data_IF_383929491705
#
_entry.id   IF_383929491705
#
_cell.length_a   1.000
_cell.length_b   1.000
_cell.length_c   1.000
_cell.angle_alpha   90.00
_cell.angle_beta   90.00
_cell.angle_gamma   90.00
#
_symmetry.space_group_name_H-M   'P 1'
#
loop_
_entity.id
_entity.type
_entity.pdbx_description
1 polymer ?
#
# COMPACT_ATOMS: atom_id res chain seq x y z
N UNK A 1 -46.57 -9.56 -2.43
CA UNK A 1 -45.09 -8.94 -3.04
C UNK A 1 -44.21 -9.05 -1.87
N UNK A 2 -43.03 -8.93 -1.91
CA UNK A 2 -42.37 -9.48 -1.42
C UNK A 2 -41.17 -8.07 -2.05
N UNK A 3 -41.17 -7.05 -0.64
CA UNK A 3 -40.51 -6.16 -0.54
C UNK A 3 -38.86 -6.64 -0.77
N UNK A 4 -38.25 -6.33 -2.08
CA UNK A 4 -36.54 -6.35 -1.83
C UNK A 4 -35.56 -5.16 -0.89
N UNK A 5 -35.86 -5.17 -0.05
CA UNK A 5 -34.96 -4.71 0.75
C UNK A 5 -33.28 -4.92 0.53
N UNK A 6 -32.45 -4.49 -0.23
CA UNK A 6 -30.89 -4.32 -0.06
C UNK A 6 -31.05 -4.09 1.13
N UNK A 7 -30.26 -4.81 1.77
CA UNK A 7 -29.32 -4.46 3.27
C UNK A 7 -27.56 -4.49 2.44
N UNK A 8 -27.40 -2.47 2.69
CA UNK A 8 -26.00 -2.38 3.00
C UNK A 8 -25.09 -3.27 3.36
N UNK A 9 -23.74 -3.11 2.57
CA UNK A 9 -22.33 -4.37 2.87
C UNK A 9 -21.43 -3.03 2.46
N UNK A 10 -20.56 -2.09 3.21
CA UNK A 10 -19.65 -2.23 3.01
C UNK A 10 -19.17 -1.79 4.24
N UNK A 11 -18.50 -2.83 4.92
CA UNK A 11 -17.39 -3.16 5.97
C UNK A 11 -16.78 -2.29 6.06
N UNK A 12 -16.69 -1.02 7.19
CA UNK A 12 -15.64 -0.32 8.04
C UNK A 12 -15.29 -1.17 8.37
N UNK A 13 -13.82 -1.64 8.51
CA UNK A 13 -13.42 -2.46 9.26
C UNK A 13 -12.37 -1.68 10.09
N UNK A 14 -13.53 -0.97 11.02
CA UNK A 14 -12.27 -0.19 12.34
C UNK A 14 -12.38 -1.40 13.43
N UNK A 15 -10.87 -1.44 13.18
CA UNK A 15 -9.80 -2.09 14.09
C UNK A 15 -9.28 -0.89 14.82
N UNK A 16 -10.32 -0.46 16.28
CA UNK A 16 -9.53 0.26 16.88
C UNK A 16 -8.53 -1.17 17.83
N UNK A 17 -7.14 -0.12 17.69
CA UNK A 17 -6.11 -0.64 18.53
C UNK A 17 -5.88 0.18 19.39
N UNK A 18 -5.60 -0.38 20.81
CA UNK A 18 -5.18 -0.08 21.96
C UNK A 18 -3.73 0.83 22.38
N UNK A 19 -3.97 1.87 23.15
CA UNK A 19 -2.44 2.40 23.05
C UNK A 19 -1.48 1.32 23.87
N UNK A 20 -0.02 1.89 23.56
CA UNK A 20 0.72 1.10 24.47
C UNK A 20 1.28 -0.12 24.43
N UNK A 21 1.58 -0.73 23.35
CA UNK A 21 3.04 -1.98 23.03
C UNK A 21 3.98 -1.34 22.05
N UNK A 22 5.04 -1.56 22.26
CA UNK A 22 6.54 -1.53 21.51
C UNK A 22 6.11 -1.71 19.93
N UNK A 23 6.54 -0.50 19.08
CA UNK A 23 6.39 -0.87 17.55
C UNK A 23 8.05 -1.97 17.61
N UNK A 24 7.98 -2.83 17.83
CA UNK A 24 8.66 -4.39 17.12
C UNK A 24 8.22 -4.37 15.87
N UNK A 25 8.19 -3.79 14.68
CA UNK A 25 8.23 -4.20 13.44
C UNK A 25 7.46 -5.99 13.31
N UNK A 26 6.76 -5.97 13.17
CA UNK A 26 6.26 -7.66 13.05
C UNK A 26 6.84 -7.87 11.13
N UNK A 27 7.39 -8.57 11.33
CA UNK A 27 7.74 -9.28 9.77
C UNK A 27 6.42 -10.00 9.29
N UNK A 28 6.02 -9.34 8.24
CA UNK A 28 5.13 -9.97 7.56
C UNK A 28 5.44 -10.67 6.21
N UNK A 29 5.71 -11.25 6.17
CA UNK A 29 6.41 -12.25 5.46
C UNK A 29 6.14 -12.36 4.14
N UNK A 30 7.17 -11.65 3.47
CA UNK A 30 7.37 -11.85 1.57
C UNK A 30 7.49 -13.42 1.54
N UNK A 31 6.78 -14.26 1.26
CA UNK A 31 6.68 -15.58 1.04
C UNK A 31 5.18 -15.89 0.12
N UNK A 32 5.47 -15.42 -1.11
CA UNK A 32 5.10 -16.59 -2.25
C UNK A 32 5.83 -15.73 -3.77
N UNK A 33 7.40 -16.46 -4.22
CA UNK A 33 7.87 -16.34 -5.75
C UNK A 33 6.65 -17.01 -6.38
N UNK A 34 5.83 -15.97 -6.53
CA UNK A 34 4.36 -16.98 -7.50
C UNK A 34 4.83 -15.81 -8.65
N UNK A 35 5.21 -16.05 -10.03
CA UNK A 35 5.62 -15.14 -11.39
C UNK A 35 4.44 -14.22 -12.34
N UNK A 36 4.53 -13.19 -11.06
CA UNK A 36 3.22 -12.69 -11.59
C UNK A 36 3.32 -11.02 -11.04
N UNK A 37 4.34 -10.55 -10.07
CA UNK A 37 3.99 -9.37 -9.44
C UNK A 37 4.40 -8.33 -11.08
N UNK A 38 3.67 -6.90 -10.76
CA UNK A 38 3.22 -6.19 -12.50
C UNK A 38 4.18 -5.04 -11.81
N UNK A 39 5.42 -4.48 -11.85
CA UNK A 39 6.26 -3.61 -11.57
C UNK A 39 5.32 -2.36 -12.38
N UNK A 40 5.25 -1.19 -11.90
CA UNK A 40 4.47 -0.24 -12.22
C UNK A 40 5.25 0.84 -12.05
N UNK A 41 5.50 1.89 -12.96
CA UNK A 41 5.87 3.36 -12.20
C UNK A 41 4.37 4.41 -11.87
N UNK A 42 4.28 4.92 -10.60
CA UNK A 42 3.72 5.83 -9.82
C UNK A 42 4.46 7.18 -9.38
N UNK A 43 3.81 8.03 -9.72
CA UNK A 43 4.24 9.07 -8.18
C UNK A 43 3.35 9.45 -6.77
N UNK A 44 4.01 9.90 -6.21
CA UNK A 44 3.30 9.80 -4.46
C UNK A 44 2.76 11.17 -4.44
N UNK A 45 1.56 10.78 -4.07
CA UNK A 45 0.00 12.34 -3.94
C UNK A 45 0.53 12.49 -2.47
N UNK A 46 0.83 11.89 -1.68
CA UNK A 46 0.06 12.37 0.03
C UNK A 46 1.11 11.32 0.50
N UNK A 47 1.99 11.32 1.53
CA UNK A 47 2.35 10.57 2.77
C UNK A 47 1.41 10.66 4.04
N UNK A 48 1.22 9.15 4.06
CA UNK A 48 0.26 8.70 5.50
C UNK A 48 1.14 9.09 6.79
N UNK A 49 0.81 9.03 7.90
CA UNK A 49 1.63 8.92 9.16
C UNK A 49 1.75 7.35 9.67
N UNK A 50 0.98 6.35 8.97
CA UNK A 50 1.45 4.80 8.97
C UNK A 50 2.32 4.06 8.28
N UNK A 51 3.03 4.78 7.46
CA UNK A 51 4.45 4.60 7.02
C UNK A 51 3.48 4.25 5.23
N UNK A 52 2.37 4.51 5.24
CA UNK A 52 1.82 4.24 3.79
C UNK A 52 1.62 5.32 3.09
N UNK A 53 1.70 5.29 1.50
CA UNK A 53 1.93 6.11 0.80
C UNK A 53 0.95 6.14 -0.30
N UNK A 54 -0.18 7.27 -0.38
CA UNK A 54 -0.71 7.22 -1.80
C UNK A 54 0.00 7.29 -2.61
N UNK A 55 -0.24 6.33 -3.80
CA UNK A 55 0.38 6.27 -4.76
C UNK A 55 -0.25 6.17 -6.09
N UNK A 56 -0.19 7.75 -7.30
CA UNK A 56 -1.12 7.28 -8.34
C UNK A 56 -0.11 7.12 -9.69
N UNK A 57 -0.70 5.64 -9.85
CA UNK A 57 -0.34 5.17 -10.99
C UNK A 57 -0.15 5.71 -12.52
N UNK A 58 0.26 5.55 -13.51
CA UNK A 58 0.22 6.57 -14.47
C UNK A 58 -0.79 6.01 -15.36
N UNK A 59 -1.65 4.70 -14.96
CA UNK A 59 -2.51 4.05 -15.17
C UNK A 59 -4.05 5.18 -14.57
N UNK A 60 -3.87 6.20 -13.96
CA UNK A 60 -4.73 7.18 -13.24
C UNK A 60 -5.02 6.46 -12.15
N UNK A 61 -4.78 5.13 -11.81
CA UNK A 61 -5.77 4.22 -10.29
C UNK A 61 -4.42 4.53 -9.12
N UNK A 62 -5.38 5.21 -7.91
CA UNK A 62 -4.78 5.66 -6.79
C UNK A 62 -4.71 4.36 -5.96
N UNK A 63 -3.55 3.74 -5.27
CA UNK A 63 -3.21 2.83 -4.90
C UNK A 63 -2.44 2.96 -3.17
N UNK A 64 -2.34 2.41 -2.23
CA UNK A 64 -2.27 2.21 -1.19
C UNK A 64 -0.78 1.43 -0.90
N UNK A 65 0.58 2.45 -0.83
CA UNK A 65 1.71 1.65 -0.94
C UNK A 65 2.20 1.80 0.65
N UNK A 66 2.92 0.55 0.52
CA UNK A 66 4.08 0.87 1.58
C UNK A 66 5.47 0.40 1.42
N UNK A 67 6.66 0.95 2.03
CA UNK A 67 7.87 0.81 1.84
C UNK A 67 8.40 -0.17 2.06
N UNK A 68 9.37 -0.84 1.29
CA UNK A 68 10.00 -2.19 1.44
C UNK A 68 10.80 -2.01 2.62
N UNK A 69 11.24 -2.79 3.29
CA UNK A 69 12.21 -3.06 4.44
C UNK A 69 13.64 -2.32 3.66
N UNK A 70 14.05 -2.95 3.07
CA UNK A 70 15.13 -2.76 1.92
C UNK A 70 15.09 -0.84 2.11
N UNK A 71 14.35 0.16 1.64
CA UNK A 71 14.40 1.50 2.02
C UNK A 71 14.62 1.75 3.71
N UNK A 72 13.90 1.07 4.00
CA UNK A 72 13.96 1.58 5.35
C UNK A 72 15.47 1.35 6.35
N UNK A 73 15.95 0.78 5.73
CA UNK A 73 17.38 0.32 5.83
C UNK A 73 18.50 1.76 5.89
N UNK A 74 18.26 2.02 4.20
CA UNK A 74 19.17 2.73 3.29
C UNK A 74 18.05 4.79 4.14
N UNK A 75 17.46 4.35 4.78
CA UNK A 75 16.41 5.91 5.52
C UNK A 75 16.00 6.24 4.74
N UNK A 76 15.86 6.12 3.39
CA UNK A 76 15.54 6.79 2.38
C UNK A 76 14.35 7.37 2.74
N UNK A 77 13.93 8.80 2.45
CA UNK A 77 12.76 9.47 2.58
C UNK A 77 12.40 9.98 1.17
N UNK A 78 10.98 9.25 1.57
CA UNK A 78 10.05 9.75 0.12
C UNK A 78 9.28 10.82 0.54
N UNK A 79 9.38 11.81 -0.66
CA UNK A 79 8.81 13.22 -0.18
C UNK A 79 7.23 13.04 -1.40
N UNK A 80 6.43 13.90 -0.86
CA UNK A 80 5.58 14.01 -2.14
C UNK A 80 6.15 14.55 -3.50
N UNK A 81 5.15 14.13 -4.74
CA UNK A 81 5.81 14.01 -6.13
C UNK A 81 6.96 13.73 -6.13
N UNK A 82 7.33 12.97 -5.78
CA UNK A 82 8.45 11.83 -5.96
C UNK A 82 8.00 10.54 -6.88
N UNK A 83 8.58 10.25 -8.01
CA UNK A 83 8.85 8.88 -8.62
C UNK A 83 9.19 7.95 -7.86
N UNK A 84 8.50 6.66 -7.77
CA UNK A 84 8.66 5.47 -7.01
C UNK A 84 8.45 4.16 -7.84
N UNK A 85 8.84 3.33 -7.92
CA UNK A 85 8.40 2.28 -8.57
C UNK A 85 7.52 1.21 -7.33
N UNK A 86 6.40 0.78 -7.93
CA UNK A 86 5.50 0.04 -6.89
C UNK A 86 5.35 -1.21 -7.93
N UNK A 87 5.72 -2.31 -6.98
CA UNK A 87 5.01 -3.84 -7.33
C UNK A 87 3.79 -3.71 -7.31
N UNK A 88 2.85 -4.41 -7.70
CA UNK A 88 1.86 -4.82 -7.90
C UNK A 88 1.39 -5.86 -7.55
N UNK A 89 0.81 -6.92 -6.82
CA UNK A 89 0.63 -8.21 -7.04
C UNK A 89 -0.86 -8.05 -8.00
N UNK A 90 -0.87 -9.26 -9.50
CA UNK A 90 -1.48 -8.84 -10.29
C UNK A 90 -3.28 -9.21 -10.03
N UNK A 91 -3.56 -9.58 -8.99
CA UNK A 91 -5.20 -10.19 -8.23
C UNK A 91 -5.55 -8.86 -7.16
N UNK A 92 -4.20 -7.75 -6.95
CA UNK A 92 -5.03 -6.88 -6.02
C UNK A 92 -3.92 -5.35 -6.09
N UNK A 93 -4.78 -5.05 -7.52
CA UNK A 93 -4.04 -3.46 -7.80
C UNK A 93 -3.91 -2.56 -6.75
N UNK A 94 -4.79 -2.17 -5.88
CA UNK A 94 -5.20 -1.51 -5.09
C UNK A 94 -4.25 -1.43 -4.01
N UNK A 95 -3.32 -2.64 -3.55
CA UNK A 95 -2.33 -2.27 -2.78
C UNK A 95 -1.04 -2.69 -3.40
N UNK A 96 0.22 -1.94 -2.99
CA UNK A 96 1.50 -2.03 -3.68
C UNK A 96 3.02 -1.99 -2.50
N UNK A 97 3.86 -2.51 -3.27
CA UNK A 97 5.22 -2.39 -1.96
C UNK A 97 5.80 -1.36 -3.41
N UNK A 98 6.57 -0.20 -2.23
CA UNK A 98 7.54 0.20 -3.03
C UNK A 98 8.79 0.19 -2.85
N UNK A 99 9.42 0.03 -4.02
CA UNK A 99 10.68 -0.99 -4.29
C UNK A 99 12.22 0.11 -4.35
N UNK A 100 11.58 0.94 -5.86
CA UNK A 100 12.79 1.84 -6.08
C UNK A 100 11.89 3.48 -6.21
N UNK A 101 13.10 4.08 -5.89
CA UNK A 101 12.74 5.63 -5.85
C UNK A 101 13.79 6.00 -7.26
N UNK A 102 13.05 6.78 -8.39
CA UNK A 102 13.85 7.37 -9.08
C UNK A 102 14.36 8.81 -8.95
N UNK A 103 15.65 9.24 -8.94
CA UNK A 103 16.29 10.12 -8.56
C UNK A 103 15.89 11.39 -9.75
#
# INVERSE_FOLDING_TARGET
MCRTHHPVSKDSSSRTITPGTRACIRIAEDMAKKDGAIEVEGRVVEPLPNAMFRVELENGHKVLAHISGKMRQHYIRILPEDRVLVELSPYDLSRGRIVYRYK
#
